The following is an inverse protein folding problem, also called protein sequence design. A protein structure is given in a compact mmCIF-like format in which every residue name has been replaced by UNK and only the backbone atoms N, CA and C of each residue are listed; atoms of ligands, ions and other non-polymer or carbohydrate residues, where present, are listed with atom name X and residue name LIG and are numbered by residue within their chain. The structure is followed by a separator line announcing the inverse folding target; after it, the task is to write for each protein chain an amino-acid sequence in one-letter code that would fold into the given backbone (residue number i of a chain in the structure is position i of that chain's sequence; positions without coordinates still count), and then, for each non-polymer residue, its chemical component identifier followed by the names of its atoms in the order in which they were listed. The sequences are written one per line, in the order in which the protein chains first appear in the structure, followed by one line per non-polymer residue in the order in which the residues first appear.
data_IF_910817780638
#
_entry.id   IF_910817780638
#
_cell.length_a   1.000
_cell.length_b   1.000
_cell.length_c   1.000
_cell.angle_alpha   90.00
_cell.angle_beta   90.00
_cell.angle_gamma   90.00
#
_symmetry.space_group_name_H-M   'P 1'
#
loop_
_entity.id
_entity.type
_entity.pdbx_description
1 polymer ?
#
# COMPACT_ATOMS: atom_id res chain seq x y z
N UNK A 1 -22.35 42.37 35.00
CA UNK A 1 -22.83 41.66 33.72
C UNK A 1 -21.00 41.67 33.22
N UNK A 2 -19.99 42.26 33.16
CA UNK A 2 -19.37 42.11 32.62
C UNK A 2 -18.13 41.03 32.96
N UNK A 3 -17.35 40.39 34.21
CA UNK A 3 -17.05 39.44 34.61
C UNK A 3 -17.92 37.98 34.04
N UNK A 4 -19.25 37.94 33.71
CA UNK A 4 -19.83 36.85 33.18
C UNK A 4 -19.44 36.67 31.90
N UNK A 5 -19.49 37.40 30.97
CA UNK A 5 -19.32 37.56 29.60
C UNK A 5 -17.39 37.31 29.17
N UNK A 6 -16.64 37.45 30.12
CA UNK A 6 -15.24 37.42 29.97
C UNK A 6 -14.88 36.07 30.61
N UNK A 7 -16.09 35.61 31.21
CA UNK A 7 -15.87 33.91 31.38
C UNK A 7 -16.14 32.75 30.51
N UNK A 8 -17.13 33.48 30.10
CA UNK A 8 -18.06 32.40 28.62
C UNK A 8 -17.15 32.59 27.39
N UNK A 9 -16.27 33.80 27.31
CA UNK A 9 -15.52 33.67 26.07
C UNK A 9 -14.14 32.83 26.61
N UNK A 10 -13.45 33.26 27.55
CA UNK A 10 -12.35 31.90 27.78
C UNK A 10 -12.69 30.57 28.01
N UNK A 11 -13.79 30.04 28.37
CA UNK A 11 -14.46 29.02 28.25
C UNK A 11 -14.73 28.83 27.00
N UNK A 12 -15.16 29.15 25.88
CA UNK A 12 -15.34 28.89 24.84
C UNK A 12 -14.08 28.74 23.36
N UNK A 13 -13.25 29.69 24.13
CA UNK A 13 -11.87 29.16 23.31
C UNK A 13 -10.97 27.96 24.21
N UNK A 14 -11.11 27.81 24.64
CA UNK A 14 -10.60 26.20 25.61
C UNK A 14 -11.26 25.11 25.16
N UNK A 15 -13.00 25.08 24.31
CA UNK A 15 -13.21 24.05 23.76
C UNK A 15 -13.12 23.66 22.13
N UNK A 16 -13.04 25.36 21.75
CA UNK A 16 -12.03 25.19 20.14
C UNK A 16 -10.94 24.65 20.44
N UNK A 17 -10.13 24.97 21.25
CA UNK A 17 -8.73 24.14 21.19
C UNK A 17 -8.59 23.05 21.22
N UNK A 18 -9.22 22.73 22.48
CA UNK A 18 -9.43 20.85 22.52
C UNK A 18 -9.95 20.32 21.55
N UNK A 19 -10.99 21.35 20.31
CA UNK A 19 -11.90 20.41 19.66
C UNK A 19 -10.54 20.28 18.22
N UNK A 20 -9.69 21.11 18.51
CA UNK A 20 -8.60 21.25 17.11
C UNK A 20 -7.57 20.32 17.51
N UNK A 21 -7.05 20.10 18.85
CA UNK A 21 -6.49 19.05 19.61
C UNK A 21 -6.71 17.19 19.01
N UNK A 22 -8.31 17.20 19.31
CA UNK A 22 -9.07 16.17 19.08
C UNK A 22 -8.98 15.46 17.76
N UNK A 23 -9.40 16.59 16.85
CA UNK A 23 -9.11 16.52 15.08
C UNK A 23 -7.78 16.59 15.09
N UNK A 24 -6.88 16.85 15.21
CA UNK A 24 -5.32 16.37 14.90
C UNK A 24 -5.24 14.43 15.62
N UNK A 25 -5.07 14.61 16.80
CA UNK A 25 -4.84 12.75 17.27
C UNK A 25 -6.08 11.94 15.97
N UNK A 26 -7.40 12.61 15.84
CA UNK A 26 -7.88 11.51 14.89
C UNK A 26 -7.27 11.96 13.40
N UNK A 27 -6.75 12.27 13.24
CA UNK A 27 -6.01 12.44 11.95
C UNK A 27 -4.80 11.58 11.70
N UNK A 28 -4.10 11.74 12.85
CA UNK A 28 -2.32 11.24 13.54
C UNK A 28 -2.97 9.85 13.07
N UNK A 29 -4.07 9.43 13.67
CA UNK A 29 -4.48 7.90 14.39
C UNK A 29 -4.97 7.40 12.79
N UNK A 30 -5.18 8.31 11.96
CA UNK A 30 -5.74 8.33 10.55
C UNK A 30 -3.98 7.43 9.25
N UNK A 31 -3.58 8.62 9.82
CA UNK A 31 -2.23 8.28 8.87
C UNK A 31 -1.72 7.32 9.66
N UNK A 32 -1.20 6.78 10.67
CA UNK A 32 -0.69 5.87 11.59
C UNK A 32 -1.12 4.53 10.82
N UNK A 33 -2.46 4.52 10.55
CA UNK A 33 -3.54 3.07 9.96
C UNK A 33 -2.84 2.95 8.36
N UNK A 34 -2.91 3.88 7.78
CA UNK A 34 -2.60 4.16 6.34
C UNK A 34 -0.53 3.90 6.21
N UNK A 35 0.08 3.61 6.81
CA UNK A 35 1.24 3.80 6.78
C UNK A 35 1.51 2.37 7.82
N UNK A 36 0.48 1.77 8.10
CA UNK A 36 0.89 0.35 8.49
C UNK A 36 -0.22 -0.66 7.40
N UNK A 37 -0.79 -0.04 6.81
CA UNK A 37 -1.48 -0.65 5.54
C UNK A 37 -0.64 -1.00 4.76
N UNK A 38 0.45 0.21 4.41
CA UNK A 38 1.24 0.46 3.20
C UNK A 38 2.67 -0.61 3.68
N UNK A 39 2.75 -0.66 4.87
CA UNK A 39 4.07 -1.74 4.94
C UNK A 39 3.51 -3.18 4.75
N UNK A 40 2.77 -3.46 5.13
CA UNK A 40 1.79 -4.48 4.96
C UNK A 40 1.73 -4.95 3.78
N UNK A 41 1.21 -3.86 2.94
CA UNK A 41 1.47 -4.27 1.50
C UNK A 41 2.61 -4.42 0.47
N UNK A 42 3.47 -3.57 1.60
CA UNK A 42 5.08 -3.52 0.58
C UNK A 42 5.76 -4.68 0.71
N UNK A 43 5.70 -5.37 2.74
CA UNK A 43 5.68 -6.80 2.43
C UNK A 43 5.24 -8.09 1.68
N UNK A 44 3.94 -8.00 1.36
CA UNK A 44 3.63 -8.76 0.64
C UNK A 44 4.24 -8.71 -0.87
N UNK A 45 4.22 -7.48 -1.26
CA UNK A 45 4.83 -7.45 -2.68
C UNK A 45 5.98 -7.80 -2.86
N UNK A 46 7.18 -7.57 -1.47
CA UNK A 46 8.10 -8.12 -1.42
C UNK A 46 8.52 -9.79 -1.35
N UNK A 47 7.40 -10.14 -0.66
CA UNK A 47 7.58 -11.37 -0.80
C UNK A 47 6.82 -12.23 -1.75
N UNK A 48 6.44 -11.25 -3.29
CA UNK A 48 6.45 -11.86 -4.40
C UNK A 48 7.88 -12.04 -5.07
N UNK A 49 8.03 -13.34 -5.78
CA UNK A 49 9.44 -13.21 -6.87
C UNK A 49 8.13 -12.95 -8.07
N UNK A 50 8.71 -12.30 -8.68
CA UNK A 50 7.68 -12.42 -10.16
C UNK A 50 8.55 -13.49 -11.56
N UNK A 51 9.66 -13.78 -10.79
CA UNK A 51 10.37 -14.57 -11.70
C UNK A 51 9.66 -16.14 -11.55
N UNK A 52 9.22 -16.26 -10.21
CA UNK A 52 8.33 -17.57 -9.90
C UNK A 52 6.79 -17.75 -10.66
N UNK A 53 6.41 -16.45 -10.42
CA UNK A 53 4.98 -16.25 -11.26
C UNK A 53 5.10 -16.27 -12.97
N UNK A 54 6.25 -15.56 -13.02
CA UNK A 54 6.19 -15.85 -14.61
C UNK A 54 6.73 -17.02 -15.21
N UNK A 55 7.68 -17.83 -14.25
CA UNK A 55 7.99 -19.42 -14.62
C UNK A 55 6.78 -20.15 -14.40
N UNK A 56 5.89 -20.05 -13.77
CA UNK A 56 4.41 -20.85 -13.57
C UNK A 56 3.50 -20.50 -14.71
N UNK A 57 3.77 -19.42 -15.16
CA UNK A 57 2.42 -18.86 -16.27
C UNK A 57 3.19 -19.41 -17.69
N UNK A 58 4.42 -19.60 -17.93
CA UNK A 58 5.39 -20.11 -18.99
C UNK A 58 4.95 -21.41 -18.85
N UNK A 59 5.40 -22.46 -18.22
CA UNK A 59 5.27 -23.85 -17.97
C UNK A 59 3.88 -24.15 -18.03
N UNK A 60 2.60 -23.43 -17.84
CA UNK A 60 0.95 -23.73 -17.54
C UNK A 60 0.51 -23.34 -19.61
N UNK A 61 1.32 -22.26 -20.12
CA UNK A 61 1.24 -21.75 -21.70
C UNK A 61 1.89 -22.92 -22.22
N UNK A 62 3.19 -23.47 -21.67
CA UNK A 62 3.50 -24.40 -22.49
C UNK A 62 2.97 -25.89 -22.26
N UNK A 63 2.05 -25.95 -21.66
CA UNK A 63 1.11 -27.55 -21.25
C UNK A 63 0.08 -27.64 -22.48
N UNK A 64 -0.64 -25.88 -22.79
CA UNK A 64 -1.81 -26.03 -23.25
C UNK A 64 -1.02 -25.96 -24.53
N UNK A 65 0.03 -25.56 -25.01
CA UNK A 65 0.32 -25.83 -26.90
C UNK A 65 1.85 -26.66 -26.76
N UNK A 66 1.60 -28.11 -26.91
CA UNK A 66 2.88 -28.47 -26.79
C UNK A 66 3.43 -28.40 -27.93
N UNK A 67 2.99 -28.31 -28.95
CA UNK A 67 3.70 -28.46 -30.37
C UNK A 67 3.73 -27.09 -30.80
N UNK A 68 3.75 -26.10 -29.85
CA UNK A 68 4.27 -24.31 -30.31
C UNK A 68 6.05 -24.02 -30.22
N UNK A 69 6.34 -25.25 -30.71
CA UNK A 69 8.07 -25.31 -30.64
C UNK A 69 9.00 -23.76 -30.66
N UNK A 70 7.98 -22.85 -31.27
CA UNK A 70 8.66 -21.60 -31.67
C UNK A 70 8.56 -20.55 -30.73
N UNK A 71 7.44 -20.78 -30.29
CA UNK A 71 6.29 -19.66 -29.03
C UNK A 71 7.42 -20.01 -27.25
N UNK A 72 7.61 -21.84 -27.41
CA UNK A 72 8.21 -21.95 -26.35
C UNK A 72 9.66 -21.64 -26.49
N UNK A 73 10.11 -21.55 -27.14
CA UNK A 73 12.09 -21.09 -27.27
C UNK A 73 11.64 -19.52 -26.85
N UNK A 74 11.32 -18.55 -27.76
CA UNK A 74 10.94 -17.31 -27.65
C UNK A 74 10.74 -16.54 -26.30
N UNK A 75 9.78 -17.43 -25.35
CA UNK A 75 9.12 -17.59 -23.55
C UNK A 75 10.70 -18.00 -22.89
N UNK A 76 10.78 -19.15 -22.85
CA UNK A 76 12.15 -19.31 -22.13
C UNK A 76 13.40 -18.36 -22.25
N UNK A 77 13.70 -18.21 -23.87
CA UNK A 77 14.75 -16.69 -24.25
C UNK A 77 14.54 -15.79 -23.08
N UNK A 78 13.39 -15.20 -22.89
CA UNK A 78 12.25 -14.20 -22.91
C UNK A 78 12.75 -13.93 -21.39
N UNK A 79 12.17 -15.53 -20.72
CA UNK A 79 12.75 -15.68 -19.31
C UNK A 79 13.67 -15.52 -18.71
N UNK A 80 14.68 -16.42 -19.43
CA UNK A 80 16.53 -16.29 -19.07
C UNK A 80 16.88 -15.04 -19.45
N UNK A 81 16.66 -14.25 -20.00
CA UNK A 81 16.92 -12.03 -20.06
C UNK A 81 16.69 -11.99 -18.82
N UNK A 82 15.42 -11.94 -18.77
CA UNK A 82 15.04 -11.16 -17.60
C UNK A 82 15.51 -11.64 -16.01
N UNK A 83 15.62 -12.60 -15.74
CA UNK A 83 16.77 -13.42 -14.73
C UNK A 83 18.17 -12.89 -14.53
N UNK A 84 19.04 -12.63 -15.64
CA UNK A 84 20.17 -11.79 -16.15
C UNK A 84 20.60 -10.41 -15.26
N UNK A 85 19.47 -9.76 -15.73
CA UNK A 85 19.13 -7.98 -15.45
C UNK A 85 18.62 -8.13 -13.60
#
# INVERSE_FOLDING_TARGET
MLRSTVKTASDEDTLQRCAAIQGAADMQRKIDKLATQLAAFTDELSNLNPFLIADATVNKAMALHPNNKAGKKVVQDALRAAKQD
#
